data_IF_640023373213
#
_entry.id   IF_640023373213
#
_cell.length_a   1.000
_cell.length_b   1.000
_cell.length_c   1.000
_cell.angle_alpha   90.00
_cell.angle_beta   90.00
_cell.angle_gamma   90.00
#
_symmetry.space_group_name_H-M   'P 1'
#
loop_
_entity.id
_entity.type
_entity.pdbx_description
1 polymer ?
#
# COMPACT_ATOMS: atom_id res chain seq x y z
N UNK A 1 16.78 -9.04 17.61
CA UNK A 1 17.67 -8.54 17.48
C UNK A 1 17.49 -7.19 16.57
N UNK A 2 17.50 -5.82 17.27
CA UNK A 2 17.50 -4.39 16.41
C UNK A 2 15.47 -4.08 16.88
N UNK A 3 15.05 -4.76 18.45
CA UNK A 3 14.12 -4.18 18.33
C UNK A 3 13.62 -2.95 18.67
N UNK A 4 14.69 -2.10 19.30
CA UNK A 4 14.94 -0.65 19.13
C UNK A 4 14.57 0.12 17.56
N UNK A 5 15.48 -0.16 16.78
CA UNK A 5 15.12 0.04 15.91
C UNK A 5 13.98 0.04 15.14
N UNK A 6 13.76 -1.01 14.87
CA UNK A 6 12.42 -1.78 14.39
C UNK A 6 10.79 -0.48 15.23
N UNK A 7 11.16 -0.65 16.28
CA UNK A 7 10.00 0.26 17.11
C UNK A 7 10.12 1.84 16.89
N UNK A 8 11.28 2.26 16.60
CA UNK A 8 11.87 3.67 15.97
C UNK A 8 11.16 3.99 14.64
N UNK A 9 11.17 3.05 13.97
CA UNK A 9 10.32 2.83 12.31
C UNK A 9 8.86 2.96 12.26
N UNK A 10 8.55 1.90 13.30
CA UNK A 10 7.02 1.88 13.18
C UNK A 10 6.90 2.94 14.09
N UNK A 11 6.95 3.66 15.11
CA UNK A 11 6.31 4.82 15.78
C UNK A 11 7.01 6.53 14.95
N UNK A 12 7.83 6.18 14.30
CA UNK A 12 7.85 7.15 13.36
C UNK A 12 7.22 6.85 11.91
N UNK A 13 6.45 5.99 11.58
CA UNK A 13 6.18 5.67 10.48
C UNK A 13 4.01 6.06 10.95
N UNK A 14 4.01 5.48 12.04
CA UNK A 14 2.64 5.67 12.83
C UNK A 14 2.16 7.39 12.64
N UNK A 15 3.29 8.19 13.38
CA UNK A 15 3.50 9.86 13.72
C UNK A 15 3.02 10.44 12.30
N UNK A 16 4.06 9.84 10.91
CA UNK A 16 4.31 10.59 10.06
C UNK A 16 2.40 10.56 9.34
N UNK A 17 1.76 8.98 9.62
CA UNK A 17 0.20 9.24 8.93
C UNK A 17 -0.50 10.05 10.03
N UNK A 18 -0.29 9.91 11.25
CA UNK A 18 -1.39 10.54 12.45
C UNK A 18 -1.35 12.16 12.09
N UNK A 19 -0.12 13.02 11.83
CA UNK A 19 -0.14 14.28 11.98
C UNK A 19 -0.49 14.86 10.20
N UNK A 20 -0.58 14.49 9.43
CA UNK A 20 -1.37 14.68 8.07
C UNK A 20 -2.74 15.11 7.70
N UNK A 21 -2.96 15.86 6.86
CA UNK A 21 -5.17 16.28 6.71
C UNK A 21 -5.44 15.17 5.78
N UNK A 22 -4.84 13.53 5.50
CA UNK A 22 -5.00 12.45 4.47
C UNK A 22 -5.61 11.49 5.66
N UNK A 23 -6.87 10.84 5.79
CA UNK A 23 -7.10 9.84 6.60
C UNK A 23 -6.55 8.92 6.07
N UNK A 24 -6.33 7.79 6.81
CA UNK A 24 -5.60 6.16 7.42
C UNK A 24 -5.82 5.92 5.74
N UNK A 25 -6.85 5.34 5.59
CA UNK A 25 -7.39 4.87 4.05
C UNK A 25 -6.33 5.20 2.98
N UNK A 26 -6.41 6.45 2.18
CA UNK A 26 -5.86 6.94 1.90
C UNK A 26 -4.04 6.93 1.70
N UNK A 27 -3.09 7.09 3.38
CA UNK A 27 -2.65 7.39 2.94
C UNK A 27 -1.57 6.04 2.79
N UNK A 28 -2.62 4.72 3.09
CA UNK A 28 -2.31 3.66 3.09
C UNK A 28 -2.15 3.07 1.28
N UNK A 29 -3.23 3.49 0.50
CA UNK A 29 -3.59 3.55 -0.58
C UNK A 29 -2.53 4.08 -1.55
N UNK A 30 -1.88 5.89 -0.94
CA UNK A 30 -0.68 6.42 -1.41
C UNK A 30 0.67 5.85 -1.23
N UNK A 31 0.79 5.09 -0.16
CA UNK A 31 1.84 3.91 0.03
C UNK A 31 2.07 2.77 -0.88
N UNK A 32 0.79 2.07 -1.06
CA UNK A 32 0.60 1.31 -1.69
C UNK A 32 1.44 1.54 -2.99
N UNK A 33 0.78 2.74 -3.98
CA UNK A 33 1.23 2.90 -4.44
C UNK A 33 2.85 3.16 -5.35
N UNK A 34 2.77 3.62 -4.13
CA UNK A 34 4.96 4.09 -3.55
C UNK A 34 5.54 2.74 -4.15
N UNK A 35 4.76 1.73 -3.24
CA UNK A 35 5.36 0.60 -2.75
C UNK A 35 5.17 -0.67 -4.64
N UNK A 36 4.24 -0.09 -5.31
CA UNK A 36 4.35 -0.57 -6.64
C UNK A 36 5.33 -0.04 -7.72
N UNK A 37 5.73 1.60 -7.08
CA UNK A 37 6.83 1.66 -7.88
C UNK A 37 8.41 1.46 -7.42
N UNK A 38 8.65 1.19 -5.97
CA UNK A 38 9.78 0.54 -5.68
C UNK A 38 9.79 -0.72 -6.11
N UNK A 39 8.54 -1.67 -6.62
CA UNK A 39 9.07 -3.00 -7.12
C UNK A 39 8.65 -4.08 -5.97
N UNK A 40 7.95 -3.76 -4.96
CA UNK A 40 7.91 -3.96 -3.49
C UNK A 40 6.75 -4.84 -2.92
N UNK A 41 6.75 -6.07 -3.45
CA UNK A 41 5.59 -7.01 -3.03
C UNK A 41 5.05 -7.20 -2.03
N UNK A 42 6.18 -7.50 -1.10
CA UNK A 42 5.54 -7.26 0.59
C UNK A 42 5.32 -6.32 0.95
N UNK A 43 5.71 -5.14 0.39
CA UNK A 43 4.65 -3.58 0.72
C UNK A 43 3.47 -3.45 0.44
N UNK A 44 3.38 -4.01 -1.12
CA UNK A 44 2.02 -3.47 -1.29
C UNK A 44 1.00 -4.75 -0.95
N UNK A 45 1.60 -5.55 -0.26
CA UNK A 45 0.57 -6.44 0.38
C UNK A 45 0.42 -6.06 1.78
N UNK A 46 1.47 -5.56 2.27
CA UNK A 46 1.13 -5.33 3.70
C UNK A 46 0.12 -3.72 3.57
N UNK A 47 0.44 -2.62 2.63
CA UNK A 47 -0.24 -1.67 2.57
C UNK A 47 -1.77 -1.70 2.24
N UNK A 48 -1.55 -2.95 0.82
CA UNK A 48 -3.44 -3.31 0.71
C UNK A 48 -4.35 -3.81 1.82
N UNK A 49 -3.40 -4.65 2.54
CA UNK A 49 -4.40 -5.35 3.84
C UNK A 49 -4.75 -4.03 4.27
N UNK A 50 -3.92 -3.39 5.28
CA UNK A 50 -4.13 -2.25 6.03
C UNK A 50 -5.19 -1.38 5.59
N UNK A 51 -5.19 -0.88 4.03
CA UNK A 51 -6.34 -0.36 3.35
C UNK A 51 -7.35 -0.75 3.49
N UNK A 52 -7.49 -2.03 3.57
CA UNK A 52 -8.65 -2.53 3.76
C UNK A 52 -9.25 -2.38 5.16
N UNK A 53 -8.18 -2.56 6.11
CA UNK A 53 -8.35 -2.66 7.51
C UNK A 53 -9.30 -1.10 7.81
N UNK A 54 -8.41 -0.01 7.20
CA UNK A 54 -9.37 1.01 7.46
C UNK A 54 -10.38 1.34 6.42
N UNK A 55 -10.94 0.44 6.02
CA UNK A 55 -12.33 0.45 5.23
C UNK A 55 -12.16 0.66 3.59
N UNK A 56 -10.81 0.73 3.00
CA UNK A 56 -11.01 0.68 1.36
C UNK A 56 -11.76 -0.53 0.90
N UNK A 57 -12.29 -0.46 -0.27
CA UNK A 57 -13.11 -1.31 -1.04
C UNK A 57 -11.96 -1.87 -1.81
N UNK A 58 -12.53 -3.09 -2.50
CA UNK A 58 -11.45 -3.87 -3.58
C UNK A 58 -11.42 -3.00 -4.63
N UNK A 59 -12.52 -2.20 -5.06
CA UNK A 59 -12.37 -0.63 -6.28
C UNK A 59 -11.48 -0.11 -5.91
N UNK A 60 -11.34 0.41 -4.49
CA UNK A 60 -10.35 1.55 -4.62
C UNK A 60 -9.02 1.13 -4.64
N UNK A 61 -8.77 -0.54 -4.39
CA UNK A 61 -7.41 -0.96 -4.60
C UNK A 61 -6.63 -0.90 -6.03
N UNK A 62 -8.03 -2.22 -6.74
CA UNK A 62 -7.84 -1.55 -8.31
C UNK A 62 -7.30 -0.32 -9.17
N UNK A 63 -8.41 0.49 -8.25
CA UNK A 63 -8.25 1.97 -9.10
C UNK A 63 -6.82 2.58 -8.61
N UNK A 64 -6.59 2.43 -7.70
CA UNK A 64 -5.06 2.83 -7.28
C UNK A 64 -4.01 2.25 -8.35
N UNK A 65 -3.98 0.71 -8.72
CA UNK A 65 -3.56 -0.18 -9.49
C UNK A 65 -3.61 1.14 -10.68
N UNK A 66 -4.49 0.60 -11.70
CA UNK A 66 -4.96 1.14 -12.74
C UNK A 66 -4.23 2.53 -12.95
N UNK A 67 -4.26 3.76 -12.23
CA UNK A 67 -3.40 5.04 -12.20
C UNK A 67 -2.10 4.61 -12.26
N UNK A 68 -1.83 3.81 -11.79
CA UNK A 68 -0.01 3.40 -12.38
C UNK A 68 -0.03 2.98 -13.12
N UNK A 69 -0.92 2.55 -14.39
CA UNK A 69 -0.52 2.37 -16.10
C UNK A 69 0.09 3.50 -16.26
N UNK A 70 -0.43 4.32 -16.27
CA UNK A 70 -0.26 5.78 -17.09
C UNK A 70 1.39 6.27 -16.12
N UNK A 71 1.43 6.13 -15.04
CA UNK A 71 2.52 6.28 -14.07
C UNK A 71 3.59 5.59 -14.17
N UNK A 72 3.83 4.06 -14.44
CA UNK A 72 4.90 3.36 -14.21
C UNK A 72 4.83 2.33 -15.76
N UNK A 73 4.11 2.91 -16.37
CA UNK A 73 4.18 1.60 -17.26
C UNK A 73 3.24 0.72 -16.69
N UNK A 74 2.38 -0.11 -18.06
CA UNK A 74 1.59 -1.16 -17.55
C UNK A 74 2.84 -2.37 -17.32
N UNK A 75 3.80 -2.82 -17.36
CA UNK A 75 4.06 -3.79 -16.67
C UNK A 75 4.72 -4.04 -15.08
N UNK A 76 4.88 -2.76 -14.85
CA UNK A 76 4.60 -2.73 -13.64
C UNK A 76 3.09 -2.70 -12.26
N UNK A 77 2.27 -1.88 -13.24
CA UNK A 77 0.58 -2.18 -12.90
C UNK A 77 0.10 -3.86 -12.72
N UNK A 78 0.61 -4.37 -13.96
CA UNK A 78 0.25 -5.61 -14.60
C UNK A 78 1.01 -6.98 -13.16
N UNK A 79 1.77 -6.27 -12.15
CA UNK A 79 2.45 -7.29 -11.37
C UNK A 79 1.43 -6.94 -9.93
N UNK A 80 1.32 -5.39 -10.17
CA UNK A 80 0.35 -5.04 -8.95
C UNK A 80 -0.47 -5.62 -8.96
N UNK A 81 -1.27 -6.24 -10.13
CA UNK A 81 -2.87 -6.65 -10.34
C UNK A 81 -2.61 -7.77 -9.68
N UNK A 82 -1.41 -8.63 -10.36
CA UNK A 82 -1.02 -10.24 -9.63
C UNK A 82 -1.23 -10.05 -8.02
N UNK A 83 -0.49 -8.87 -7.20
CA UNK A 83 -0.35 -8.99 -6.12
C UNK A 83 -1.91 -8.48 -5.01
N UNK A 84 -2.08 -7.96 -5.64
CA UNK A 84 -3.41 -7.20 -4.97
C UNK A 84 -4.50 -8.27 -5.14
N UNK A 85 -4.68 -9.33 -6.37
CA UNK A 85 -5.04 -10.47 -6.19
C UNK A 85 -5.31 -11.40 -5.23
N UNK A 86 -4.13 -11.44 -4.54
CA UNK A 86 -3.22 -12.32 -3.70
C UNK A 86 -3.92 -12.24 -2.21
N UNK A 87 -4.01 -10.69 -1.96
CA UNK A 87 -4.67 -10.17 -0.90
C UNK A 87 -6.33 -10.73 -1.02
N UNK A 88 -6.71 -10.15 -1.96
CA UNK A 88 -8.56 -10.14 -2.03
C UNK A 88 -8.91 -11.45 -2.34
N UNK A 89 -8.29 -12.26 -2.91
CA UNK A 89 -8.55 -13.80 -2.74
C UNK A 89 -8.27 -14.54 -1.71
N UNK A 90 -7.86 -14.20 -0.31
CA UNK A 90 -7.44 -14.88 0.85
C UNK A 90 -8.27 -14.37 1.30
N UNK A 91 -9.73 -13.79 1.54
CA UNK A 91 -10.57 -13.24 1.99
C UNK A 91 -11.89 -14.08 1.21
#
# INVERSE_FOLDING_TARGET
MYTEMFNAFQNGSSLARATGPLDIKTTHLIQMAAAIGAHSEGAVHSHARRALEAGASHEELYQTVNLMISTLGFPAAAAAFSWINDIIKKD
#
